data_IF_121786069974
#
_entry.id   IF_121786069974
#
_cell.length_a   1.000
_cell.length_b   1.000
_cell.length_c   1.000
_cell.angle_alpha   90.00
_cell.angle_beta   90.00
_cell.angle_gamma   90.00
#
_symmetry.space_group_name_H-M   'P 1'
#
loop_
_entity.id
_entity.type
_entity.pdbx_description
1 polymer ?
#
# COMPACT_ATOMS: atom_id res chain seq x y z
N UNK A 1 -14.89 4.49 -40.34
CA UNK A 1 -15.17 5.38 -40.94
C UNK A 1 -15.08 6.80 -40.81
N UNK A 2 -13.16 7.30 -40.13
CA UNK A 2 -13.51 8.66 -39.86
C UNK A 2 -12.67 9.03 -40.82
N UNK A 3 -13.36 10.30 -41.87
CA UNK A 3 -12.38 10.63 -42.26
C UNK A 3 -11.32 12.05 -42.16
N UNK A 4 -10.57 12.16 -41.99
CA UNK A 4 -9.11 13.03 -42.28
C UNK A 4 -9.61 13.90 -43.40
N UNK A 5 -10.16 14.91 -43.70
CA UNK A 5 -10.11 15.41 -45.03
C UNK A 5 -9.16 16.12 -44.84
N UNK A 6 -8.01 15.89 -45.65
CA UNK A 6 -7.12 17.01 -45.80
C UNK A 6 -7.23 18.02 -47.18
N UNK A 7 -7.78 18.59 -46.85
CA UNK A 7 -8.12 20.12 -47.43
C UNK A 7 -7.08 21.43 -47.77
N UNK A 8 -6.65 21.21 -48.89
CA UNK A 8 -5.39 22.20 -49.45
C UNK A 8 -6.15 23.80 -49.38
N UNK A 9 -6.99 24.15 -47.89
CA UNK A 9 -7.14 25.37 -47.71
C UNK A 9 -6.16 26.38 -46.89
N UNK A 10 -6.00 27.55 -47.90
CA UNK A 10 -4.41 28.27 -47.78
C UNK A 10 -4.71 29.16 -46.31
N UNK A 11 -3.96 28.37 -45.35
CA UNK A 11 -3.65 29.18 -43.85
C UNK A 11 -2.81 30.16 -44.16
N UNK A 12 -3.14 31.34 -43.50
CA UNK A 12 -2.79 32.81 -43.70
C UNK A 12 -2.27 33.01 -42.52
N UNK A 13 -1.20 33.82 -42.84
CA UNK A 13 0.18 34.59 -42.09
C UNK A 13 -1.17 35.20 -40.68
N UNK A 14 -2.07 35.63 -40.83
CA UNK A 14 -3.04 35.99 -39.58
C UNK A 14 -3.82 34.84 -39.19
N UNK A 15 -3.59 33.67 -39.52
CA UNK A 15 -4.04 33.02 -38.74
C UNK A 15 -3.20 32.12 -37.84
N UNK A 16 -1.94 32.63 -38.47
CA UNK A 16 -0.65 31.78 -37.67
C UNK A 16 -0.52 32.92 -36.31
N UNK A 17 -0.63 34.39 -36.81
CA UNK A 17 -0.79 34.96 -35.46
C UNK A 17 -2.05 35.43 -34.33
N UNK A 18 -2.97 34.07 -34.42
CA UNK A 18 -4.08 34.30 -33.06
C UNK A 18 -3.43 33.02 -32.39
N UNK A 19 -2.27 32.53 -33.00
CA UNK A 19 -1.77 31.47 -32.38
C UNK A 19 -0.58 32.09 -31.24
N UNK A 20 -1.27 31.76 -30.29
CA UNK A 20 -0.42 32.36 -28.85
C UNK A 20 1.25 32.19 -29.20
N UNK A 21 1.89 30.98 -29.63
CA UNK A 21 3.41 31.37 -29.68
C UNK A 21 4.15 31.62 -30.97
N UNK A 22 3.06 32.53 -31.97
CA UNK A 22 3.53 32.88 -33.21
C UNK A 22 2.98 34.25 -33.00
N UNK A 23 2.40 34.52 -32.10
CA UNK A 23 2.15 35.96 -32.05
C UNK A 23 2.98 36.97 -32.34
N UNK A 24 4.34 37.23 -32.09
CA UNK A 24 5.12 37.88 -32.03
C UNK A 24 6.23 37.69 -32.49
N UNK A 25 5.97 36.96 -33.56
CA UNK A 25 6.40 36.88 -35.15
C UNK A 25 6.00 37.70 -36.25
N UNK A 26 6.76 39.06 -37.21
CA UNK A 26 6.77 39.30 -38.70
C UNK A 26 5.76 38.89 -39.04
N UNK A 27 5.35 39.73 -39.87
CA UNK A 27 4.16 38.64 -41.27
C UNK A 27 5.00 38.12 -42.12
N UNK A 28 6.37 38.31 -42.37
CA UNK A 28 7.29 37.72 -42.69
C UNK A 28 7.75 36.64 -42.74
N UNK A 29 8.01 36.15 -41.17
CA UNK A 29 8.79 34.70 -40.86
C UNK A 29 6.72 34.38 -40.73
N UNK A 30 5.98 34.82 -40.57
CA UNK A 30 4.78 33.86 -40.38
C UNK A 30 4.47 33.42 -42.21
N UNK A 31 5.02 34.27 -42.95
CA UNK A 31 4.61 33.68 -44.16
C UNK A 31 5.41 32.72 -44.65
N UNK A 32 6.76 32.39 -43.99
CA UNK A 32 7.66 31.25 -43.98
C UNK A 32 7.12 30.32 -43.31
N UNK A 33 6.45 29.99 -42.26
CA UNK A 33 5.68 28.92 -41.27
C UNK A 33 4.55 28.51 -42.48
N UNK A 34 3.83 29.05 -43.15
CA UNK A 34 2.88 28.80 -43.57
C UNK A 34 2.59 27.45 -44.29
N UNK A 35 3.86 27.77 -45.60
CA UNK A 35 3.94 26.18 -46.74
C UNK A 35 4.08 24.99 -45.64
N UNK A 36 5.14 25.08 -44.52
CA UNK A 36 5.70 23.58 -43.69
C UNK A 36 4.26 23.39 -42.61
N UNK A 37 3.06 23.77 -42.89
CA UNK A 37 1.87 23.43 -42.02
C UNK A 37 1.04 23.05 -43.30
N UNK A 38 0.08 21.97 -42.56
CA UNK A 38 -1.44 21.52 -43.13
C UNK A 38 -2.63 21.18 -42.19
N UNK A 39 -3.34 22.48 -42.81
CA UNK A 39 -4.64 22.15 -42.35
C UNK A 39 -5.64 21.22 -41.93
N UNK A 40 -5.86 20.67 -40.64
CA UNK A 40 -6.76 19.72 -40.93
C UNK A 40 -8.27 20.02 -39.68
N UNK A 41 -9.60 19.39 -41.38
CA UNK A 41 -10.83 20.00 -40.24
C UNK A 41 -10.91 18.37 -39.68
N UNK A 42 -11.11 18.00 -38.06
CA UNK A 42 -11.58 17.59 -37.54
C UNK A 42 -12.98 17.52 -36.81
N UNK A 43 -14.05 16.08 -37.20
CA UNK A 43 -15.45 16.28 -36.67
C UNK A 43 -14.93 15.61 -35.26
N UNK A 44 -16.02 16.25 -34.47
CA UNK A 44 -16.66 15.68 -33.36
C UNK A 44 -16.28 14.16 -32.64
N UNK A 45 -15.57 14.17 -31.61
CA UNK A 45 -15.32 13.03 -31.58
C UNK A 45 -14.44 11.71 -32.56
N UNK A 46 -13.51 12.39 -33.59
CA UNK A 46 -12.46 12.08 -34.22
C UNK A 46 -11.48 11.33 -32.84
N UNK A 47 -10.94 10.45 -33.01
CA UNK A 47 -9.15 10.09 -32.48
C UNK A 47 -8.08 10.93 -33.71
N UNK A 48 -7.63 12.20 -33.24
CA UNK A 48 -6.40 12.30 -33.76
C UNK A 48 -4.97 12.28 -33.67
N UNK A 49 -4.82 11.58 -32.65
CA UNK A 49 -3.92 11.05 -31.81
C UNK A 49 -4.29 9.38 -31.30
N UNK A 50 -3.46 8.09 -31.45
CA UNK A 50 -3.55 6.97 -30.41
C UNK A 50 -2.44 6.96 -29.76
N UNK A 51 -2.82 6.48 -28.16
CA UNK A 51 -1.66 6.25 -27.63
C UNK A 51 -1.03 5.02 -28.10
N UNK A 52 0.53 4.65 -28.23
CA UNK A 52 1.59 3.69 -28.71
C UNK A 52 1.77 3.78 -30.26
N UNK A 53 0.82 4.47 -30.95
CA UNK A 53 1.32 4.93 -32.04
C UNK A 53 2.69 6.03 -32.79
N UNK A 54 3.32 5.42 -33.61
CA UNK A 54 4.43 6.76 -33.61
C UNK A 54 4.02 7.73 -33.76
N UNK A 55 5.17 8.76 -32.92
CA UNK A 55 4.55 10.12 -33.95
C UNK A 55 5.59 11.20 -34.61
N UNK A 56 5.05 10.97 -35.48
CA UNK A 56 5.45 11.61 -36.72
C UNK A 56 5.20 13.50 -37.03
N UNK A 57 4.31 14.02 -36.14
CA UNK A 57 3.30 14.89 -36.00
C UNK A 57 3.13 15.86 -34.96
N UNK A 58 3.52 17.50 -34.87
CA UNK A 58 3.10 18.30 -34.02
C UNK A 58 1.47 18.90 -34.43
N UNK A 59 0.50 19.27 -33.46
CA UNK A 59 -0.78 19.56 -33.92
C UNK A 59 -0.56 20.80 -32.91
N UNK A 60 -1.18 21.70 -33.71
CA UNK A 60 -1.68 23.25 -33.34
C UNK A 60 -3.22 23.11 -32.72
N UNK A 61 -3.78 23.82 -32.14
CA UNK A 61 -5.48 23.92 -32.09
C UNK A 61 -5.34 25.30 -32.57
N UNK A 62 -5.98 25.75 -33.84
CA UNK A 62 -6.73 26.63 -34.28
C UNK A 62 -8.33 26.88 -33.72
N UNK A 63 -8.87 26.44 -33.75
CA UNK A 63 -10.35 25.70 -33.06
C UNK A 63 -10.50 24.88 -32.53
N UNK A 64 -11.50 24.97 -31.51
CA UNK A 64 -12.58 23.80 -31.08
C UNK A 64 -11.54 23.40 -29.89
N UNK A 65 -12.03 22.10 -29.48
CA UNK A 65 -12.02 21.54 -28.23
C UNK A 65 -10.96 20.08 -28.16
N UNK A 66 -9.88 20.29 -27.50
CA UNK A 66 -9.59 18.19 -27.61
C UNK A 66 -9.65 17.72 -26.25
N UNK A 67 -9.46 16.41 -25.73
CA UNK A 67 -9.77 15.82 -24.48
C UNK A 67 -8.41 15.08 -24.75
N UNK A 68 -7.88 14.54 -23.85
CA UNK A 68 -6.49 13.55 -23.87
C UNK A 68 -6.64 12.89 -22.86
N UNK A 69 -6.70 11.71 -23.56
CA UNK A 69 -7.00 10.38 -22.58
C UNK A 69 -5.50 9.46 -22.89
N UNK A 70 -5.65 8.79 -21.28
CA UNK A 70 -4.54 7.85 -21.09
C UNK A 70 -5.14 6.61 -20.80
N UNK A 71 -4.74 5.34 -21.18
CA UNK A 71 -4.82 3.81 -21.01
C UNK A 71 -4.36 3.52 -19.52
N UNK A 72 -5.23 3.37 -18.46
CA UNK A 72 -4.83 2.05 -17.79
C UNK A 72 -5.15 0.96 -17.94
N UNK A 73 -4.56 0.13 -17.24
CA UNK A 73 -4.81 -1.62 -17.74
C UNK A 73 -6.19 -2.15 -17.77
N UNK A 74 -7.18 -1.35 -17.32
CA UNK A 74 -8.17 -1.69 -17.85
C UNK A 74 -9.41 -0.87 -18.36
N UNK A 75 -9.02 0.47 -18.04
CA UNK A 75 -9.68 1.69 -19.39
C UNK A 75 -8.95 3.02 -19.50
N UNK A 76 -9.40 3.74 -20.78
CA UNK A 76 -9.09 4.80 -21.10
C UNK A 76 -10.22 5.91 -20.34
N UNK A 77 -9.14 6.85 -19.25
CA UNK A 77 -9.91 7.96 -18.59
C UNK A 77 -9.45 9.36 -18.89
N UNK A 78 -10.14 9.87 -18.93
CA UNK A 78 -9.39 11.79 -19.54
C UNK A 78 -8.50 12.17 -18.19
N UNK A 79 -7.56 12.42 -19.31
CA UNK A 79 -6.38 13.24 -18.43
C UNK A 79 -6.28 14.46 -18.15
N UNK A 80 -6.64 15.27 -19.70
CA UNK A 80 -6.86 17.36 -19.48
C UNK A 80 -7.58 17.39 -20.98
N UNK A 81 -7.98 18.85 -21.10
CA UNK A 81 -8.63 19.52 -22.46
C UNK A 81 -7.56 20.43 -22.40
N UNK A 82 -7.73 20.29 -24.09
CA UNK A 82 -6.79 21.37 -24.55
C UNK A 82 -7.90 21.68 -25.79
N UNK A 83 -7.44 23.18 -25.61
CA UNK A 83 -8.11 24.57 -25.95
C UNK A 83 -7.49 25.38 -27.56
N UNK A 84 -8.24 26.20 -27.88
CA UNK A 84 -7.43 27.26 -28.92
C UNK A 84 -6.62 27.70 -28.64
N UNK A 85 -5.13 27.83 -29.37
CA UNK A 85 -3.80 28.12 -28.78
C UNK A 85 -3.15 26.96 -28.17
N UNK A 86 -3.48 26.25 -27.75
CA UNK A 86 -2.78 25.05 -27.42
C UNK A 86 -2.25 23.71 -28.44
N UNK A 87 -1.18 23.28 -28.13
CA UNK A 87 -0.30 22.23 -29.20
C UNK A 87 -0.10 21.14 -28.67
N UNK A 88 0.08 19.85 -29.03
CA UNK A 88 0.29 18.64 -28.37
C UNK A 88 1.05 17.68 -29.66
N UNK A 89 1.32 16.64 -29.00
CA UNK A 89 2.56 15.90 -29.90
C UNK A 89 3.82 15.81 -30.03
N UNK A 90 4.54 17.08 -29.62
CA UNK A 90 5.73 17.63 -29.81
C UNK A 90 6.47 16.02 -28.83
N UNK A 91 6.24 15.82 -27.76
CA UNK A 91 7.26 14.11 -26.90
C UNK A 91 7.25 13.39 -27.72
N UNK A 92 6.11 12.67 -28.90
CA UNK A 92 6.85 11.57 -29.50
C UNK A 92 7.97 12.22 -30.53
N UNK A 93 7.79 13.53 -30.95
CA UNK A 93 8.33 14.34 -32.22
C UNK A 93 9.90 14.20 -31.33
N UNK A 94 9.65 14.94 -30.45
CA UNK A 94 11.00 15.22 -29.34
C UNK A 94 12.02 13.78 -29.11
N UNK A 95 11.32 13.13 -28.59
CA UNK A 95 11.64 11.74 -27.53
C UNK A 95 11.95 10.80 -28.58
N UNK A 96 11.64 10.77 -29.84
CA UNK A 96 11.57 9.51 -30.64
C UNK A 96 10.26 8.67 -30.03
N UNK A 97 10.00 8.50 -29.06
CA UNK A 97 8.87 7.41 -28.59
C UNK A 97 7.65 7.29 -29.18
N UNK A 98 6.76 5.99 -28.97
CA UNK A 98 5.66 6.44 -29.62
C UNK A 98 4.59 7.22 -28.42
N UNK A 99 3.48 7.55 -29.24
CA UNK A 99 2.65 8.82 -28.09
C UNK A 99 2.00 8.13 -26.89
N UNK A 100 2.26 8.99 -25.74
CA UNK A 100 1.96 9.22 -24.69
C UNK A 100 0.81 8.96 -24.11
N UNK A 101 -0.32 9.46 -25.09
CA UNK A 101 -1.43 9.75 -24.62
C UNK A 101 -2.34 9.47 -26.54
N UNK A 102 -4.08 9.27 -25.89
CA UNK A 102 -4.54 9.36 -27.30
C UNK A 102 -5.22 10.77 -27.17
N UNK A 103 -5.59 11.48 -28.22
CA UNK A 103 -6.08 12.75 -28.55
C UNK A 103 -7.37 12.86 -29.23
N UNK A 104 -8.63 13.06 -28.59
CA UNK A 104 -9.95 13.18 -29.04
C UNK A 104 -10.70 14.38 -29.25
N UNK A 105 -11.59 14.87 -30.15
CA UNK A 105 -12.20 15.70 -30.64
C UNK A 105 -13.53 15.86 -29.40
N UNK A 106 -13.50 16.87 -28.74
CA UNK A 106 -15.25 17.21 -27.99
C UNK A 106 -15.65 18.36 -28.95
N UNK A 107 -14.91 18.83 -30.24
CA UNK A 107 -16.26 19.54 -31.36
C UNK A 107 -15.50 19.32 -32.47
N UNK A 108 -15.92 19.94 -33.41
CA UNK A 108 -15.45 20.12 -34.54
C UNK A 108 -14.50 21.09 -35.03
N UNK A 109 -13.23 20.70 -35.06
CA UNK A 109 -11.69 21.55 -35.19
C UNK A 109 -10.97 21.92 -35.97
N UNK A 110 -10.20 23.04 -36.19
CA UNK A 110 -9.44 23.16 -36.92
C UNK A 110 -7.91 22.70 -36.31
N UNK A 111 -7.11 22.06 -36.85
CA UNK A 111 -5.76 21.72 -36.62
C UNK A 111 -4.74 22.05 -37.48
N UNK A 112 -3.39 22.86 -36.71
CA UNK A 112 -2.66 22.48 -37.66
C UNK A 112 -1.37 21.60 -37.64
N UNK A 113 -1.40 21.01 -38.75
CA UNK A 113 -0.52 19.90 -38.42
C UNK A 113 1.21 20.04 -38.98
N UNK A 114 1.81 19.91 -37.99
CA UNK A 114 3.43 20.48 -38.60
C UNK A 114 4.28 18.67 -38.44
N UNK A 115 4.97 18.58 -39.77
CA UNK A 115 5.50 17.13 -39.86
C UNK A 115 6.84 17.08 -39.04
N UNK A 116 7.63 16.22 -38.47
CA UNK A 116 8.77 16.34 -38.13
C UNK A 116 9.85 16.89 -38.92
N UNK A 117 10.33 16.69 -39.64
CA UNK A 117 11.09 17.10 -40.74
C UNK A 117 11.09 18.94 -40.50
N UNK A 118 9.77 19.36 -41.29
CA UNK A 118 9.47 20.73 -40.88
C UNK A 118 9.32 21.25 -39.46
N UNK A 119 9.25 20.13 -38.33
CA UNK A 119 9.54 20.77 -36.95
C UNK A 119 10.77 21.50 -36.81
N UNK A 120 11.76 20.22 -37.64
CA UNK A 120 13.18 20.24 -36.70
C UNK A 120 13.59 21.65 -38.22
N UNK A 121 12.95 22.05 -39.15
CA UNK A 121 13.33 23.20 -39.99
C UNK A 121 12.98 24.82 -39.19
N UNK A 122 11.73 24.36 -38.72
CA UNK A 122 11.37 25.52 -37.89
C UNK A 122 11.85 25.73 -36.64
N UNK A 123 12.76 24.99 -35.81
CA UNK A 123 13.37 24.76 -34.43
C UNK A 123 14.36 25.75 -35.06
N UNK A 124 15.35 24.81 -36.46
CA UNK A 124 16.92 25.64 -36.44
C UNK A 124 16.91 27.26 -37.00
N UNK A 125 15.28 27.53 -38.17
CA UNK A 125 15.35 28.82 -38.47
C UNK A 125 15.01 29.87 -37.14
N UNK A 126 14.29 29.44 -36.49
CA UNK A 126 13.13 30.44 -35.12
C UNK A 126 13.85 29.79 -33.70
N UNK A 127 14.48 29.85 -32.85
CA UNK A 127 14.61 29.55 -31.76
C UNK A 127 13.82 30.24 -30.83
N UNK A 128 13.21 31.12 -30.86
CA UNK A 128 12.42 31.63 -30.05
C UNK A 128 10.81 30.15 -30.14
N UNK A 129 10.86 29.98 -31.01
CA UNK A 129 9.44 28.62 -31.25
C UNK A 129 9.64 27.65 -29.92
N UNK A 130 11.05 27.33 -30.21
CA UNK A 130 11.19 26.00 -29.90
C UNK A 130 11.57 26.51 -28.58
N UNK A 131 12.08 27.93 -27.67
CA UNK A 131 12.22 27.98 -26.25
C UNK A 131 10.48 28.00 -25.93
N UNK A 132 9.61 28.39 -26.67
CA UNK A 132 8.22 28.70 -26.16
C UNK A 132 7.48 27.28 -25.66
N UNK A 133 8.06 26.41 -26.92
CA UNK A 133 7.50 25.00 -27.03
C UNK A 133 7.98 24.37 -25.43
N UNK A 134 9.47 24.74 -25.44
CA UNK A 134 9.69 23.86 -24.16
C UNK A 134 9.66 24.47 -23.09
N UNK A 135 9.28 25.56 -22.85
CA UNK A 135 8.85 26.34 -21.84
C UNK A 135 7.40 25.72 -20.95
N UNK A 136 6.79 26.03 -22.51
CA UNK A 136 5.67 25.03 -21.89
C UNK A 136 5.45 23.85 -21.35
N UNK A 137 5.96 22.90 -22.13
CA UNK A 137 6.25 21.77 -21.69
C UNK A 137 6.85 21.52 -20.33
N UNK A 138 8.33 22.65 -19.94
CA UNK A 138 8.37 22.02 -18.51
C UNK A 138 7.23 22.74 -17.85
N UNK A 139 6.36 23.91 -17.57
CA UNK A 139 5.09 24.11 -17.02
C UNK A 139 4.60 22.91 -16.67
N UNK A 140 4.14 22.28 -17.87
CA UNK A 140 3.17 21.16 -17.62
C UNK A 140 3.71 19.90 -17.19
N UNK A 141 5.12 19.74 -17.28
CA UNK A 141 5.80 18.50 -16.80
C UNK A 141 5.50 19.01 -15.28
N UNK A 142 6.14 20.32 -14.35
CA UNK A 142 6.27 20.77 -13.20
C UNK A 142 4.67 20.68 -12.59
N UNK A 143 3.69 20.99 -12.87
CA UNK A 143 2.52 20.60 -12.56
C UNK A 143 2.22 19.14 -12.71
N UNK A 144 2.51 18.92 -13.53
CA UNK A 144 2.10 17.31 -13.12
C UNK A 144 3.04 16.48 -11.99
N UNK A 145 4.51 16.77 -11.98
CA UNK A 145 5.33 16.05 -11.05
C UNK A 145 4.72 17.10 -9.78
N UNK A 146 4.04 18.19 -9.54
CA UNK A 146 3.35 18.75 -8.27
C UNK A 146 2.27 17.57 -7.60
N UNK A 147 1.59 17.12 -8.88
CA UNK A 147 0.16 16.77 -8.53
C UNK A 147 0.19 15.65 -8.10
N UNK A 148 1.52 15.00 -8.82
CA UNK A 148 1.72 13.50 -8.04
C UNK A 148 2.48 13.71 -6.98
N UNK A 149 2.90 14.13 -6.70
CA UNK A 149 3.68 14.20 -5.15
C UNK A 149 2.36 14.83 -4.33
N UNK A 150 1.54 15.01 -4.44
CA UNK A 150 0.47 15.37 -3.65
C UNK A 150 -0.30 14.07 -3.46
N UNK A 151 -0.68 13.73 -4.59
CA UNK A 151 -1.77 12.19 -4.32
C UNK A 151 -0.55 11.41 -3.87
N UNK A 152 0.66 11.31 -3.79
CA UNK A 152 1.77 10.12 -3.25
C UNK A 152 1.17 10.61 -2.08
N UNK A 153 1.66 11.98 -1.47
CA UNK A 153 1.40 12.25 0.24
C UNK A 153 0.01 11.44 0.84
N UNK A 154 -0.83 12.42 0.01
CA UNK A 154 -2.64 12.11 0.08
C UNK A 154 -2.65 10.21 0.24
N UNK A 155 -2.15 9.82 -0.23
CA UNK A 155 -2.21 8.49 -0.92
C UNK A 155 -1.56 7.66 0.96
N UNK A 156 -0.42 8.11 1.24
CA UNK A 156 0.69 7.92 2.20
C UNK A 156 -0.23 8.22 3.71
N UNK A 157 -1.21 9.10 3.70
CA UNK A 157 -1.87 9.51 5.09
C UNK A 157 -3.19 9.01 4.87
N UNK A 158 -3.34 8.54 3.76
CA UNK A 158 -4.46 7.46 4.17
C UNK A 158 -4.54 5.91 4.10
N UNK A 159 -3.27 5.32 4.01
CA UNK A 159 -2.75 4.37 4.09
C UNK A 159 -2.84 4.33 5.69
N UNK A 160 -1.81 5.65 6.22
CA UNK A 160 -1.09 5.33 7.32
C UNK A 160 -2.75 5.48 8.47
N UNK A 161 -3.70 6.23 8.32
CA UNK A 161 -4.82 6.25 8.85
C UNK A 161 -5.09 4.88 8.49
N UNK A 162 -5.31 4.26 7.72
CA UNK A 162 -6.20 2.58 7.37
C UNK A 162 -5.64 1.95 8.44
N UNK A 163 -3.75 1.66 8.86
CA UNK A 163 -3.64 1.30 9.27
C UNK A 163 -3.79 0.96 10.87
N UNK A 164 -4.31 2.62 11.37
CA UNK A 164 -4.16 2.68 13.04
C UNK A 164 -5.31 2.55 12.97
N UNK A 165 -6.28 2.59 12.41
CA UNK A 165 -8.07 2.59 12.43
C UNK A 165 -7.85 0.84 12.33
N UNK A 166 -7.31 -0.01 12.00
CA UNK A 166 -6.81 -1.27 12.05
C UNK A 166 -6.68 -1.98 13.22
N UNK A 167 -5.76 -1.05 13.89
CA UNK A 167 -4.98 -1.52 15.00
C UNK A 167 -5.80 -1.13 16.33
N UNK A 168 -6.66 -0.04 15.98
CA UNK A 168 -7.79 0.44 16.89
C UNK A 168 -8.96 -1.05 17.32
N UNK A 169 -9.09 -1.03 15.93
CA UNK A 169 -10.53 -2.06 15.59
C UNK A 169 -10.35 -3.42 16.30
N UNK A 170 -8.56 -4.29 16.54
CA UNK A 170 -8.16 -5.10 17.24
C UNK A 170 -8.42 -5.07 18.60
N UNK A 171 -7.91 -3.98 18.72
CA UNK A 171 -7.23 -3.77 20.41
C UNK A 171 -9.00 -3.66 20.95
N UNK A 172 -10.18 -3.42 20.28
CA UNK A 172 -11.55 -3.46 20.69
C UNK A 172 -12.17 -4.48 20.66
N UNK A 173 -11.64 -5.59 19.60
CA UNK A 173 -12.07 -6.79 19.66
C UNK A 173 -11.53 -7.49 20.78
N UNK A 174 -10.10 -7.44 21.14
CA UNK A 174 -9.60 -7.95 22.30
C UNK A 174 -10.12 -7.68 23.56
N UNK A 175 -10.58 -6.45 24.01
CA UNK A 175 -10.96 -5.68 24.94
C UNK A 175 -12.57 -6.29 25.49
N UNK A 176 -12.89 -6.48 24.29
CA UNK A 176 -14.97 -7.35 23.82
C UNK A 176 -14.73 -8.63 24.37
N UNK A 177 -13.64 -9.70 23.97
CA UNK A 177 -13.36 -10.43 24.54
C UNK A 177 -12.66 -10.67 26.07
N UNK A 178 -12.02 -9.97 26.11
CA UNK A 178 -11.35 -9.34 27.32
C UNK A 178 -12.64 -9.26 29.14
N UNK A 179 -13.86 -8.48 28.16
CA UNK A 179 -14.76 -8.03 29.27
C UNK A 179 -15.23 -9.53 29.73
N UNK A 180 -15.65 -10.47 28.80
CA UNK A 180 -16.02 -11.93 28.50
C UNK A 180 -15.75 -12.69 29.44
N UNK A 181 -14.19 -12.84 28.80
CA UNK A 181 -13.57 -14.04 29.84
C UNK A 181 -13.26 -13.15 31.46
N UNK A 182 -13.04 -13.86 32.29
CA UNK A 182 -12.84 -13.29 33.54
C UNK A 182 -11.50 -12.60 34.16
N UNK A 183 -10.54 -12.43 32.65
CA UNK A 183 -8.90 -12.58 32.69
C UNK A 183 -8.85 -10.68 33.04
N UNK A 184 -8.00 -10.60 33.68
CA UNK A 184 -7.77 -8.63 33.89
C UNK A 184 -7.33 -7.77 32.57
N UNK A 185 -8.54 -6.90 32.57
CA UNK A 185 -8.04 -5.64 31.82
C UNK A 185 -7.03 -5.22 30.62
N UNK A 186 -6.06 -6.02 30.83
CA UNK A 186 -4.63 -5.36 30.26
C UNK A 186 -3.59 -6.63 30.20
N UNK A 187 -3.80 -8.33 30.14
CA UNK A 187 -2.98 -9.32 29.92
C UNK A 187 -2.57 -9.18 28.65
N UNK A 188 -3.42 -8.93 27.16
CA UNK A 188 -3.16 -8.71 25.79
C UNK A 188 -2.15 -7.80 25.49
N UNK A 189 -2.09 -6.76 26.37
CA UNK A 189 -1.35 -5.48 26.22
C UNK A 189 -0.01 -6.04 26.31
N UNK A 190 -0.08 -6.26 28.10
CA UNK A 190 1.17 -6.78 28.79
C UNK A 190 2.15 -7.65 27.62
N UNK A 191 1.61 -8.74 27.16
CA UNK A 191 2.41 -10.06 26.51
C UNK A 191 2.52 -9.55 25.56
N UNK A 192 1.45 -8.23 24.63
CA UNK A 192 1.92 -8.06 23.04
C UNK A 192 3.69 -7.19 23.48
N UNK A 193 3.34 -6.68 24.77
CA UNK A 193 4.45 -5.58 24.47
C UNK A 193 5.95 -6.45 25.13
N UNK A 194 5.74 -7.46 25.60
CA UNK A 194 6.37 -8.02 26.30
C UNK A 194 7.12 -9.54 24.83
N UNK A 195 6.24 -9.70 23.81
CA UNK A 195 6.72 -10.41 23.24
C UNK A 195 7.50 -9.54 21.97
N UNK A 196 6.94 -7.80 21.60
CA UNK A 196 7.58 -7.21 20.67
C UNK A 196 8.85 -6.95 21.04
N UNK A 197 8.83 -6.40 22.70
CA UNK A 197 10.51 -6.23 23.13
C UNK A 197 11.85 -7.65 23.09
N UNK A 198 11.33 -8.91 22.59
CA UNK A 198 11.99 -10.25 22.99
C UNK A 198 11.95 -10.07 21.50
N UNK A 199 11.16 -9.91 20.91
CA UNK A 199 10.94 -10.01 19.42
C UNK A 199 12.09 -9.12 18.35
N UNK A 200 12.38 -7.30 18.95
CA UNK A 200 13.06 -6.48 18.89
C UNK A 200 14.72 -7.00 19.44
N UNK A 201 14.86 -7.78 20.35
CA UNK A 201 15.98 -8.28 20.92
C UNK A 201 16.52 -9.18 19.66
N UNK A 202 15.59 -10.06 19.59
CA UNK A 202 16.58 -11.05 18.22
C UNK A 202 16.78 -10.35 16.92
N UNK A 203 16.20 -9.19 16.52
CA UNK A 203 16.57 -8.65 15.31
C UNK A 203 15.39 -8.97 14.33
N UNK A 204 14.12 -9.30 14.58
CA UNK A 204 13.14 -9.87 13.68
C UNK A 204 12.44 -8.47 13.18
N UNK A 205 12.17 -8.98 12.02
CA UNK A 205 11.93 -7.52 10.84
C UNK A 205 10.58 -6.67 11.44
N UNK A 206 10.34 -5.76 11.45
CA UNK A 206 9.44 -4.87 11.41
C UNK A 206 7.92 -6.01 10.70
N UNK A 207 8.42 -6.47 10.13
CA UNK A 207 6.83 -7.51 9.61
C UNK A 207 6.59 -8.14 10.92
N UNK A 208 7.43 -8.90 11.06
CA UNK A 208 7.09 -10.31 12.22
C UNK A 208 6.90 -10.00 13.60
N UNK A 209 7.44 -8.40 13.45
CA UNK A 209 7.00 -8.15 14.94
C UNK A 209 5.63 -6.80 15.30
N UNK A 210 5.47 -6.76 13.87
CA UNK A 210 3.78 -6.46 13.88
C UNK A 210 3.22 -7.60 13.89
N UNK A 211 3.08 -8.73 13.02
CA UNK A 211 2.65 -9.41 13.39
C UNK A 211 2.18 -10.71 14.87
N UNK A 212 3.36 -10.24 15.95
CA UNK A 212 3.72 -11.00 16.99
C UNK A 212 2.72 -9.76 17.97
N UNK A 213 2.68 -8.88 17.38
CA UNK A 213 1.76 -7.38 18.47
C UNK A 213 0.28 -8.01 18.32
N UNK A 214 -0.23 -8.20 17.10
CA UNK A 214 -1.50 -8.44 16.53
C UNK A 214 -2.11 -9.38 17.01
N UNK A 215 -1.27 -10.81 16.94
CA UNK A 215 -1.96 -11.90 17.20
C UNK A 215 -1.54 -11.66 18.99
N UNK A 216 -0.88 -11.02 19.23
CA UNK A 216 -0.61 -11.43 20.73
C UNK A 216 -2.56 -10.83 21.65
N UNK A 217 -2.96 -9.98 21.04
CA UNK A 217 -4.13 -9.39 20.90
C UNK A 217 -5.79 -10.35 20.62
N UNK A 218 -4.94 -11.25 19.47
CA UNK A 218 -5.85 -12.09 19.30
C UNK A 218 -6.03 -13.67 19.35
N UNK A 219 -4.48 -13.71 19.84
CA UNK A 219 -4.66 -15.26 20.35
C UNK A 219 -5.65 -16.06 20.95
N UNK A 220 -6.40 -15.69 21.68
CA UNK A 220 -7.67 -15.68 22.43
C UNK A 220 -9.38 -15.39 21.86
N UNK A 221 -9.17 -15.05 20.82
CA UNK A 221 -10.42 -14.52 20.18
C UNK A 221 -11.41 -15.64 19.64
N UNK A 222 -10.78 -16.97 19.42
CA UNK A 222 -11.29 -18.26 19.26
C UNK A 222 -12.50 -18.41 20.58
N UNK A 223 -12.10 -18.16 21.56
CA UNK A 223 -12.52 -18.21 23.33
C UNK A 223 -14.26 -17.79 22.94
N UNK A 224 -14.52 -16.94 21.77
CA UNK A 224 -15.94 -16.65 21.43
C UNK A 224 -16.70 -17.47 21.13
N UNK A 225 -15.88 -18.98 21.01
CA UNK A 225 -17.11 -20.25 20.58
C UNK A 225 -16.94 -21.57 22.14
N UNK A 226 -16.57 -21.04 22.98
CA UNK A 226 -16.35 -21.76 24.04
C UNK A 226 -17.81 -21.10 25.10
N UNK A 227 -18.46 -22.04 25.26
CA UNK A 227 -19.89 -21.82 26.47
C UNK A 227 -19.65 -21.28 27.81
N UNK A 228 -20.71 -20.38 27.74
CA UNK A 228 -19.96 -19.88 29.46
C UNK A 228 -19.92 -20.43 30.35
N UNK A 229 -21.27 -21.44 30.53
CA UNK A 229 -20.77 -22.71 31.63
C UNK A 229 -19.39 -23.03 31.60
N UNK A 230 -18.51 -23.72 30.60
CA UNK A 230 -17.10 -23.76 30.71
C UNK A 230 -15.67 -22.69 30.40
N UNK A 231 -16.22 -21.66 30.11
CA UNK A 231 -15.67 -20.47 29.86
C UNK A 231 -15.41 -19.92 31.90
N UNK A 232 -16.55 -19.78 32.57
CA UNK A 232 -16.35 -19.56 33.61
C UNK A 232 -16.30 -20.00 34.85
N UNK A 233 -16.17 -21.11 34.50
CA UNK A 233 -16.70 -22.46 35.06
C UNK A 233 -15.54 -22.13 36.72
N UNK A 234 -15.57 -22.41 37.93
CA UNK A 234 -15.42 -22.10 39.08
C UNK A 234 -14.47 -23.38 39.59
N UNK A 235 -13.65 -23.73 39.23
CA UNK A 235 -12.59 -24.90 39.23
C UNK A 235 -12.01 -25.89 37.88
N UNK A 236 -11.66 -26.48 38.29
CA UNK A 236 -11.10 -27.28 37.26
C UNK A 236 -11.56 -28.23 35.90
N UNK A 237 -11.33 -27.94 35.17
CA UNK A 237 -12.43 -28.43 33.96
C UNK A 237 -12.35 -29.81 33.84
N UNK A 238 -13.27 -30.77 33.34
CA UNK A 238 -13.27 -32.23 33.17
C UNK A 238 -12.32 -32.45 31.60
N UNK A 239 -12.23 -33.62 31.24
CA UNK A 239 -11.52 -33.80 30.21
C UNK A 239 -12.03 -33.29 29.21
N UNK A 240 -13.36 -33.49 28.91
CA UNK A 240 -14.14 -33.06 27.70
C UNK A 240 -14.52 -31.47 28.23
N UNK A 241 -14.74 -30.91 28.90
CA UNK A 241 -14.64 -29.38 29.02
C UNK A 241 -13.49 -29.22 28.48
N UNK A 242 -12.10 -29.45 28.75
CA UNK A 242 -10.65 -29.11 28.44
C UNK A 242 -10.62 -29.48 27.00
N UNK A 243 -11.16 -30.64 26.28
CA UNK A 243 -11.26 -30.76 25.00
C UNK A 243 -11.58 -29.21 24.24
N UNK A 244 -12.99 -29.42 24.62
CA UNK A 244 -13.60 -28.20 23.89
C UNK A 244 -13.22 -26.93 24.15
N UNK A 245 -12.43 -26.29 24.95
CA UNK A 245 -11.47 -25.25 25.48
C UNK A 245 -10.61 -25.23 24.51
N UNK A 246 -9.69 -25.93 24.17
CA UNK A 246 -8.55 -26.77 23.28
C UNK A 246 -8.51 -25.90 21.90
N UNK A 247 -10.21 -26.00 21.26
CA UNK A 247 -10.51 -25.40 20.35
C UNK A 247 -10.25 -24.28 20.07
N UNK A 248 -9.92 -23.41 21.06
CA UNK A 248 -10.11 -21.94 20.09
C UNK A 248 -9.16 -21.54 19.74
N UNK A 249 -8.12 -21.89 19.42
CA UNK A 249 -6.73 -22.04 18.58
C UNK A 249 -7.52 -21.66 17.08
N UNK A 250 -8.37 -22.93 17.13
CA UNK A 250 -8.68 -23.60 15.68
C UNK A 250 -9.84 -22.53 15.33
N UNK A 251 -10.45 -22.21 16.12
CA UNK A 251 -11.57 -21.62 15.97
C UNK A 251 -11.54 -19.95 15.90
N UNK A 252 -10.14 -19.90 16.39
CA UNK A 252 -9.37 -18.24 16.05
C UNK A 252 -9.11 -18.11 14.92
N UNK A 253 -8.67 -19.51 14.39
CA UNK A 253 -7.47 -19.40 12.86
C UNK A 253 -9.18 -19.60 11.84
N UNK A 254 -10.25 -20.11 12.03
CA UNK A 254 -11.36 -20.05 10.98
C UNK A 254 -11.99 -18.99 11.16
N UNK A 255 -12.14 -18.34 12.00
CA UNK A 255 -12.59 -16.79 12.22
C UNK A 255 -11.89 -15.87 11.54
N UNK A 256 -11.05 -16.27 11.40
CA UNK A 256 -9.86 -14.65 11.06
C UNK A 256 -9.18 -14.77 9.33
N UNK A 257 -9.53 -16.81 8.96
CA UNK A 257 -8.04 -16.99 7.63
C UNK A 257 -8.54 -16.36 6.15
N UNK A 258 -10.01 -15.52 6.04
CA UNK A 258 -10.32 -15.08 5.18
C UNK A 258 -9.88 -13.55 5.03
N UNK A 259 -9.31 -13.17 5.71
CA UNK A 259 -8.90 -11.75 6.19
C UNK A 259 -7.39 -11.45 5.65
N UNK A 260 -7.57 -11.16 4.52
CA UNK A 260 -6.26 -11.28 3.94
C UNK A 260 -4.96 -10.06 5.10
N UNK A 261 -5.51 -9.32 5.47
CA UNK A 261 -4.43 -8.38 6.33
C UNK A 261 -3.91 -9.49 7.66
N UNK A 262 -4.86 -9.86 8.08
CA UNK A 262 -4.39 -10.54 9.42
C UNK A 262 -3.94 -12.48 8.88
N UNK A 263 -3.31 -12.38 7.48
CA UNK A 263 -2.58 -13.77 7.61
C UNK A 263 -1.55 -14.32 8.23
N UNK A 264 -0.60 -13.19 8.06
CA UNK A 264 0.57 -13.20 8.79
C UNK A 264 0.50 -13.64 10.18
N UNK A 265 -0.69 -13.33 11.23
CA UNK A 265 -1.19 -13.35 12.44
C UNK A 265 -1.51 -15.16 12.69
N UNK A 266 -2.24 -15.28 12.11
CA UNK A 266 -3.45 -16.85 11.65
C UNK A 266 -1.77 -18.18 12.46
N UNK A 267 -0.68 -18.24 11.69
CA UNK A 267 0.18 -19.06 12.84
C UNK A 267 0.89 -18.68 14.23
N UNK A 268 0.54 -17.16 14.78
CA UNK A 268 0.64 -17.45 16.42
C UNK A 268 -0.70 -17.67 16.89
N UNK A 269 -1.60 -17.44 16.08
CA UNK A 269 -3.26 -17.70 17.02
C UNK A 269 -3.28 -19.39 16.95
N UNK A 270 -3.26 -19.98 15.72
CA UNK A 270 -3.48 -21.19 15.88
C UNK A 270 -2.52 -22.28 16.68
N UNK A 271 -0.88 -21.87 16.71
CA UNK A 271 -0.14 -22.29 17.73
C UNK A 271 0.62 -21.83 18.33
N UNK A 272 0.10 -20.92 19.45
CA UNK A 272 0.33 -20.86 20.75
C UNK A 272 0.58 -21.71 22.09
N UNK A 273 -0.63 -22.71 21.68
CA UNK A 273 -0.54 -23.92 22.74
C UNK A 273 0.56 -25.34 22.19
N UNK A 274 0.86 -25.23 21.12
CA UNK A 274 2.14 -25.84 21.06
C UNK A 274 3.49 -25.82 21.96
N UNK A 275 3.36 -26.92 21.96
CA UNK A 275 4.88 -27.33 23.05
C UNK A 275 6.06 -27.75 22.53
N UNK A 276 7.49 -27.47 22.64
CA UNK A 276 8.61 -27.55 22.20
C UNK A 276 8.98 -29.06 22.01
N UNK A 277 8.38 -30.03 22.99
CA UNK A 277 8.36 -31.08 22.80
C UNK A 277 7.07 -31.95 21.90
N UNK A 278 6.16 -31.12 21.62
CA UNK A 278 5.53 -31.87 20.51
C UNK A 278 4.47 -32.55 21.33
N UNK A 279 4.18 -31.89 22.61
CA UNK A 279 2.85 -32.38 23.63
C UNK A 279 1.77 -31.31 23.70
N UNK A 280 2.20 -30.74 23.08
CA UNK A 280 1.18 -28.96 22.56
C UNK A 280 0.08 -29.66 21.69
N UNK A 281 -1.16 -28.45 21.28
CA UNK A 281 -2.08 -28.85 21.03
C UNK A 281 -2.40 -27.32 19.59
N UNK A 282 -2.70 -27.49 18.39
CA UNK A 282 -3.77 -28.68 18.05
C UNK A 282 -2.79 -29.48 16.98
N UNK A 283 -2.14 -29.36 16.38
CA UNK A 283 -1.12 -30.07 15.73
C UNK A 283 -0.11 -30.89 16.13
N UNK A 284 0.54 -30.77 17.65
CA UNK A 284 1.69 -31.22 18.13
C UNK A 284 3.03 -30.73 17.51
N UNK A 285 2.92 -30.14 17.42
CA UNK A 285 4.45 -29.79 16.00
C UNK A 285 5.44 -29.66 17.14
N UNK A 286 6.30 -29.73 16.89
CA UNK A 286 7.59 -29.93 17.38
C UNK A 286 8.95 -29.39 17.16
N UNK A 287 9.72 -28.21 18.34
CA UNK A 287 10.50 -27.86 18.01
C UNK A 287 10.65 -26.39 16.95
N UNK A 288 11.34 -26.06 15.97
CA UNK A 288 11.61 -25.25 15.43
C UNK A 288 10.24 -25.15 14.13
N UNK A 289 9.57 -26.39 14.22
CA UNK A 289 8.20 -26.47 13.17
C UNK A 289 7.07 -25.15 13.62
N UNK A 290 7.26 -25.09 15.15
CA UNK A 290 6.03 -24.08 15.64
C UNK A 290 6.78 -22.91 15.21
N UNK A 291 5.89 -21.89 14.54
CA UNK A 291 6.52 -20.59 14.18
C UNK A 291 6.92 -19.70 15.42
N UNK A 292 8.21 -18.85 14.77
CA UNK A 292 9.08 -18.47 16.16
C UNK A 292 7.93 -17.46 16.91
N UNK A 293 7.15 -16.90 16.20
CA UNK A 293 6.02 -16.20 17.23
C UNK A 293 5.48 -16.52 18.35
N UNK A 294 4.56 -17.95 17.46
CA UNK A 294 4.40 -18.38 18.51
C UNK A 294 5.24 -19.13 19.72
N UNK A 295 6.61 -19.73 19.72
CA UNK A 295 7.31 -19.51 20.27
C UNK A 295 7.61 -18.98 21.20
N UNK A 296 7.58 -17.84 20.49
CA UNK A 296 8.18 -16.54 21.79
C UNK A 296 6.70 -15.92 22.75
N UNK A 297 5.62 -15.98 22.01
CA UNK A 297 4.46 -16.22 22.86
C UNK A 297 3.87 -16.96 24.24
N UNK A 298 4.58 -17.80 23.42
CA UNK A 298 4.09 -18.83 24.58
C UNK A 298 4.97 -18.77 25.86
N UNK A 299 6.26 -18.36 25.97
CA UNK A 299 6.64 -17.66 27.00
C UNK A 299 6.75 -16.91 27.60
N UNK A 300 6.03 -15.76 26.76
CA UNK A 300 5.75 -14.72 27.27
C UNK A 300 4.46 -14.61 28.08
N UNK A 301 3.50 -15.25 27.50
CA UNK A 301 2.50 -15.71 27.99
C UNK A 301 1.68 -16.52 29.31
N UNK A 302 3.19 -17.29 29.19
CA UNK A 302 3.16 -18.48 30.65
C UNK A 302 4.25 -17.32 31.69
N UNK A 303 4.98 -16.33 31.11
CA UNK A 303 5.76 -15.56 32.32
C UNK A 303 4.14 -14.62 33.01
N UNK A 304 3.65 -13.91 32.18
CA UNK A 304 2.55 -12.80 32.87
C UNK A 304 1.51 -13.46 33.25
N UNK A 305 1.17 -15.24 32.91
CA UNK A 305 0.60 -15.27 33.73
C UNK A 305 0.86 -16.05 35.20
N UNK A 306 2.16 -16.30 35.49
CA UNK A 306 2.91 -16.72 36.91
C UNK A 306 3.12 -15.42 37.43
N UNK A 307 3.58 -13.81 36.83
CA UNK A 307 3.66 -12.80 37.65
C UNK A 307 2.34 -11.83 37.78
N UNK A 308 1.18 -11.83 37.07
CA UNK A 308 -0.06 -11.22 37.55
C UNK A 308 -0.86 -12.27 38.64
N UNK A 309 -1.49 -10.71 39.21
CA UNK A 309 -2.66 -11.67 40.14
C UNK A 309 -3.71 -12.02 39.52
N UNK A 310 -4.28 -13.26 39.77
CA UNK A 310 -5.35 -13.81 39.32
C UNK A 310 -6.81 -14.22 40.32
N UNK A 311 -7.67 -13.56 39.95
CA UNK A 311 -8.89 -14.03 41.16
C UNK A 311 -8.63 -15.17 42.47
N UNK A 312 -7.92 -16.51 41.93
CA UNK A 312 -7.72 -17.90 42.22
C UNK A 312 -5.92 -17.82 43.10
N UNK A 313 -4.96 -17.01 42.50
CA UNK A 313 -4.10 -17.37 42.53
C UNK A 313 -3.29 -15.66 42.86
N UNK A 314 -2.49 -15.58 43.56
CA UNK A 314 -1.01 -14.63 44.05
C UNK A 314 0.06 -14.77 43.32
N UNK A 315 0.82 -13.07 42.49
CA UNK A 315 1.54 -13.46 41.77
C UNK A 315 2.76 -13.96 42.14
N UNK A 316 3.59 -14.66 41.31
CA UNK A 316 4.93 -15.29 41.79
C UNK A 316 5.83 -13.76 41.73
N UNK A 317 6.87 -14.51 42.55
CA UNK A 317 7.91 -13.54 42.17
C UNK A 317 8.64 -13.74 40.89
N UNK A 318 9.57 -12.31 40.11
CA UNK A 318 10.29 -12.87 39.21
C UNK A 318 11.07 -13.85 38.75
N UNK A 319 12.06 -14.31 40.11
CA UNK A 319 12.97 -15.23 39.81
C UNK A 319 12.24 -15.94 40.08
N UNK A 320 11.20 -16.97 40.75
CA UNK A 320 10.38 -18.05 40.36
C UNK A 320 9.58 -18.11 39.04
N UNK A 321 9.55 -17.45 38.81
CA UNK A 321 8.86 -17.17 37.20
C UNK A 321 10.02 -17.68 36.44
N UNK A 322 11.14 -17.42 36.73
CA UNK A 322 12.31 -17.74 35.73
C UNK A 322 12.84 -19.05 35.88
N UNK A 323 12.70 -19.05 37.12
CA UNK A 323 13.28 -20.64 37.54
C UNK A 323 12.00 -21.99 37.05
N UNK A 324 10.72 -21.20 36.84
CA UNK A 324 9.48 -22.29 35.90
C UNK A 324 10.22 -22.01 34.57
N UNK A 325 10.22 -21.34 33.92
CA UNK A 325 10.62 -21.40 32.81
C UNK A 325 11.82 -22.25 32.65
N UNK A 326 13.23 -21.81 32.86
CA UNK A 326 14.12 -23.05 33.22
C UNK A 326 14.10 -24.28 33.37
N UNK A 327 12.70 -24.72 34.23
CA UNK A 327 12.47 -26.35 34.62
C UNK A 327 11.50 -26.19 32.89
N UNK A 328 11.06 -25.49 32.60
CA UNK A 328 10.05 -25.82 31.53
C UNK A 328 10.97 -25.60 29.79
N UNK A 329 12.43 -25.45 30.12
CA UNK A 329 12.79 -25.03 28.54
C UNK A 329 13.50 -26.27 27.86
N UNK A 330 13.21 -26.60 26.84
CA UNK A 330 13.36 -28.08 26.47
C UNK A 330 11.97 -28.86 26.35
N UNK A 331 10.99 -28.37 26.90
CA UNK A 331 9.91 -29.31 27.13
C UNK A 331 8.19 -28.32 26.50
N UNK A 332 8.24 -27.04 27.16
CA UNK A 332 7.41 -26.60 26.80
C UNK A 332 7.66 -25.44 26.00
N UNK A 333 9.01 -25.02 26.37
CA UNK A 333 9.61 -23.84 25.78
C UNK A 333 10.68 -23.88 24.98
N UNK A 334 11.13 -23.03 24.20
CA UNK A 334 12.41 -23.23 22.97
C UNK A 334 13.24 -22.54 23.80
N UNK A 335 14.28 -23.79 24.19
CA UNK A 335 15.88 -23.71 25.25
C UNK A 335 16.08 -21.81 24.90
N UNK A 336 16.27 -21.62 23.86
CA UNK A 336 17.23 -20.76 23.40
C UNK A 336 16.48 -19.14 23.67
N UNK A 337 15.08 -19.44 23.37
CA UNK A 337 14.03 -18.41 23.31
C UNK A 337 13.99 -17.70 25.11
N UNK A 338 14.21 -18.92 25.99
CA UNK A 338 13.98 -18.75 27.74
C UNK A 338 15.31 -18.46 27.67
N UNK A 339 16.50 -18.45 27.09
CA UNK A 339 17.88 -17.67 27.57
C UNK A 339 17.66 -16.25 27.17
N UNK A 340 17.09 -15.87 26.35
CA UNK A 340 17.18 -14.55 25.47
C UNK A 340 15.78 -13.75 25.94
N UNK A 341 14.56 -14.42 26.40
CA UNK A 341 13.87 -13.66 27.57
C UNK A 341 14.44 -12.83 29.07
N UNK A 342 15.11 -14.37 29.51
CA UNK A 342 15.99 -13.68 30.58
C UNK A 342 16.39 -12.33 30.60
N UNK A 343 17.46 -12.45 29.53
CA UNK A 343 18.52 -11.49 29.38
C UNK A 343 17.53 -9.89 28.99
N UNK A 344 16.66 -10.44 28.34
CA UNK A 344 15.60 -9.01 27.83
C UNK A 344 14.95 -8.21 29.12
N UNK A 345 14.71 -9.64 30.21
CA UNK A 345 13.82 -8.95 31.52
C UNK A 345 15.00 -8.54 32.55
N UNK A 346 16.32 -8.59 32.32
CA UNK A 346 17.24 -7.87 33.57
C UNK A 346 17.42 -9.19 34.36
N UNK A 347 17.31 -10.39 33.71
CA UNK A 347 17.89 -11.63 34.75
C UNK A 347 19.11 -11.45 35.82
N UNK A 348 20.17 -10.69 35.00
CA UNK A 348 21.82 -10.73 35.04
C UNK A 348 21.68 -9.49 36.03
N UNK A 349 20.68 -8.54 36.51
CA UNK A 349 20.85 -7.14 37.28
C UNK A 349 20.19 -7.82 38.38
N UNK A 350 19.39 -9.21 38.76
CA UNK A 350 18.35 -9.42 39.57
C UNK A 350 18.80 -10.70 40.66
N UNK A 351 19.78 -10.63 39.99
CA UNK A 351 20.83 -11.77 41.40
C UNK A 351 22.11 -10.64 41.84
N UNK A 352 21.49 -10.53 43.04
CA UNK A 352 22.77 -10.59 44.17
C UNK A 352 24.02 -11.40 43.91
N UNK A 353 25.38 -11.30 43.62
CA UNK A 353 26.58 -12.03 43.73
C UNK A 353 26.36 -12.69 45.10
#
# INVERSE_FOLDING_TARGET
>A
MNSKNNIKSHILAEDLSRIQMFQDMTNSELEEIVPLLNKLDVSEGTYVISEGEPGFSVFFIFSGVMQVLARTSRTEHPVNILREGDFFGEMAVLDRLPRSASIRALSDSILFELGKDDFYVLFGKHPKIAQIILERFSERMRQTMTDLEYQLETLETANSELLETYDVTLEALSKALDLRDADTDDHSHRVSDLACRIAAYLGLSPKIIRSIKQGAMLHDVGKIGVPDAILRKPGALTEEERALMQNHPMWGYEMLKDIPFLSSVLPLILYHHEKFDGSGYPEGLKGEKIPIEARIFAIVDAYDAMTSDRPYRSRMSMLDAFKELDRCAGTHFDPKLVKDFKKVMGYDTILPD
#
